data_IF_221377819329
#
_entry.id   IF_221377819329
#
_cell.length_a   1.000
_cell.length_b   1.000
_cell.length_c   1.000
_cell.angle_alpha   90.00
_cell.angle_beta   90.00
_cell.angle_gamma   90.00
#
_symmetry.space_group_name_H-M   'P 1'
#
loop_
_entity.id
_entity.type
_entity.pdbx_description
1 polymer ?
#
# COMPACT_ATOMS: atom_id res chain seq x y z
N UNK A 1 3.64 -12.88 -27.38
CA UNK A 1 4.41 -13.40 -26.08
C UNK A 1 4.10 -12.33 -24.76
N UNK A 2 3.64 -12.81 -24.00
CA UNK A 2 3.95 -12.49 -22.44
C UNK A 2 5.02 -12.55 -21.52
N UNK A 3 5.66 -11.87 -21.39
CA UNK A 3 6.66 -11.60 -20.31
C UNK A 3 6.74 -12.34 -19.39
N UNK A 4 7.74 -13.79 -18.89
CA UNK A 4 7.51 -14.80 -17.86
C UNK A 4 7.47 -13.64 -16.41
N UNK A 5 6.80 -14.20 -15.39
CA UNK A 5 6.24 -13.11 -14.10
C UNK A 5 7.30 -13.50 -13.52
N UNK A 6 7.28 -11.53 -13.14
CA UNK A 6 8.48 -11.26 -12.18
C UNK A 6 8.32 -12.13 -10.91
N UNK A 7 9.49 -12.58 -9.94
CA UNK A 7 9.28 -13.30 -8.80
C UNK A 7 8.54 -12.18 -7.40
N UNK A 8 8.28 -13.23 -6.85
CA UNK A 8 7.23 -12.70 -5.54
C UNK A 8 8.01 -11.58 -4.85
N UNK A 9 7.49 -11.84 -3.74
CA UNK A 9 8.09 -10.95 -2.40
C UNK A 9 8.55 -12.13 -1.48
N UNK A 10 7.99 -13.83 -1.66
CA UNK A 10 8.10 -14.49 -0.70
C UNK A 10 9.64 -15.03 -1.79
N UNK A 11 9.96 -14.90 -2.52
CA UNK A 11 11.17 -15.46 -2.92
C UNK A 11 12.13 -14.85 -2.92
N UNK A 12 11.85 -13.55 -2.13
CA UNK A 12 13.29 -12.50 -1.76
C UNK A 12 14.06 -13.27 -0.36
N UNK A 13 12.96 -13.07 0.18
CA UNK A 13 12.43 -13.56 1.97
C UNK A 13 13.05 -14.68 1.99
N UNK A 14 12.42 -15.46 0.89
CA UNK A 14 13.42 -17.24 1.11
C UNK A 14 14.49 -17.02 1.46
N UNK A 15 15.04 -16.72 0.11
CA UNK A 15 16.33 -16.35 -0.50
C UNK A 15 17.39 -15.52 0.81
N UNK A 16 16.69 -15.01 1.39
CA UNK A 16 17.28 -13.99 2.42
C UNK A 16 17.54 -14.90 3.54
N UNK A 17 16.32 -15.39 4.02
CA UNK A 17 16.77 -17.00 5.02
C UNK A 17 17.56 -17.76 5.00
N UNK A 18 17.91 -18.12 3.57
CA UNK A 18 18.80 -19.19 3.22
C UNK A 18 20.07 -18.68 2.87
N UNK A 19 20.49 -17.42 2.78
CA UNK A 19 22.03 -17.22 2.44
C UNK A 19 22.33 -15.46 3.08
N UNK A 20 23.37 -14.72 2.86
CA UNK A 20 23.89 -13.39 3.55
C UNK A 20 23.19 -12.58 2.37
N UNK A 21 23.94 -12.96 1.02
CA UNK A 21 23.78 -12.16 -0.42
C UNK A 21 22.73 -12.67 -1.78
N UNK A 22 21.86 -12.18 -2.02
CA UNK A 22 20.99 -12.67 -3.01
C UNK A 22 21.42 -12.01 -4.42
N UNK A 23 21.24 -13.03 -5.41
CA UNK A 23 21.29 -12.33 -6.52
C UNK A 23 20.07 -12.96 -7.60
N UNK A 24 19.75 -12.56 -8.70
CA UNK A 24 19.27 -13.24 -9.67
C UNK A 24 19.66 -13.27 -11.21
N UNK A 25 19.62 -14.71 -11.28
CA UNK A 25 19.74 -15.51 -12.82
C UNK A 25 18.26 -15.81 -13.40
N UNK A 26 18.68 -15.83 -14.74
CA UNK A 26 17.65 -16.66 -15.41
C UNK A 26 18.28 -18.21 -15.45
N UNK A 27 16.65 -18.57 -15.58
CA UNK A 27 17.32 -20.37 -15.68
C UNK A 27 16.12 -20.87 -15.66
N UNK A 28 15.97 -21.45 -17.42
CA UNK A 28 14.92 -22.09 -17.64
C UNK A 28 13.46 -21.21 -18.24
N UNK A 29 14.11 -19.75 -18.87
CA UNK A 29 13.61 -18.75 -19.13
C UNK A 29 12.52 -17.80 -18.44
N UNK A 30 13.06 -17.95 -17.23
CA UNK A 30 12.57 -17.72 -15.72
C UNK A 30 13.54 -16.72 -14.48
N UNK A 31 13.37 -15.81 -14.80
CA UNK A 31 14.22 -15.25 -13.48
C UNK A 31 14.21 -15.81 -12.06
N UNK A 32 15.13 -16.34 -11.54
CA UNK A 32 15.00 -16.63 -10.15
C UNK A 32 15.86 -16.25 -8.81
N UNK A 33 15.10 -15.91 -8.42
CA UNK A 33 15.96 -15.23 -7.17
C UNK A 33 16.67 -16.18 -6.42
N UNK A 34 18.12 -16.63 -6.01
CA UNK A 34 19.01 -17.43 -5.74
C UNK A 34 19.72 -16.17 -4.01
N UNK A 35 20.32 -16.98 -3.42
CA UNK A 35 21.18 -17.08 -2.46
C UNK A 35 22.21 -17.99 -1.87
N UNK A 36 23.28 -17.27 -1.11
CA UNK A 36 24.75 -18.14 -0.75
C UNK A 36 25.84 -17.01 -0.97
N UNK A 37 26.97 -17.73 -1.53
CA UNK A 37 27.92 -16.94 -1.74
C UNK A 37 28.19 -15.88 -3.23
N UNK A 38 29.05 -15.26 -2.81
CA UNK A 38 29.03 -14.62 -4.35
C UNK A 38 29.64 -15.72 -5.51
N UNK A 39 28.18 -15.68 -6.58
CA UNK A 39 27.87 -15.84 -7.61
C UNK A 39 28.67 -15.78 -8.75
N UNK A 40 29.07 -17.29 -9.35
CA UNK A 40 30.01 -17.16 -11.01
C UNK A 40 28.77 -16.71 -11.43
N UNK A 41 29.48 -15.80 -12.69
CA UNK A 41 28.65 -15.39 -13.19
C UNK A 41 28.12 -16.30 -14.65
N UNK A 42 27.02 -16.00 -15.02
CA UNK A 42 25.87 -14.82 -15.51
C UNK A 42 25.13 -14.61 -14.54
N UNK A 43 25.16 -13.30 -13.69
CA UNK A 43 24.23 -12.74 -12.81
C UNK A 43 23.10 -11.08 -13.36
N UNK A 44 22.09 -11.42 -12.75
CA UNK A 44 21.16 -9.94 -13.57
C UNK A 44 21.84 -8.87 -12.58
N UNK A 45 21.46 -7.40 -13.36
CA UNK A 45 21.95 -6.05 -12.80
C UNK A 45 21.26 -5.56 -12.15
N UNK A 46 19.55 -6.18 -11.95
CA UNK A 46 18.03 -6.05 -11.62
C UNK A 46 17.49 -6.26 -10.15
N UNK A 47 18.26 -6.99 -9.84
CA UNK A 47 17.77 -7.44 -8.24
C UNK A 47 17.06 -6.31 -7.53
N UNK A 48 17.97 -5.24 -7.80
CA UNK A 48 17.64 -4.21 -6.78
C UNK A 48 15.72 -3.66 -7.05
N UNK A 49 15.80 -3.43 -8.43
CA UNK A 49 14.61 -3.59 -9.04
C UNK A 49 13.36 -4.36 -9.12
N UNK A 50 13.96 -5.52 -9.20
CA UNK A 50 12.88 -6.46 -9.32
C UNK A 50 12.56 -6.68 -7.81
N UNK A 51 13.24 -6.55 -6.58
CA UNK A 51 12.88 -6.45 -5.80
C UNK A 51 11.97 -5.59 -4.84
N UNK A 52 12.27 -4.10 -5.56
CA UNK A 52 11.00 -3.23 -5.29
C UNK A 52 9.57 -3.50 -6.34
N UNK A 53 9.78 -4.06 -7.35
CA UNK A 53 8.45 -4.67 -8.23
C UNK A 53 7.64 -5.69 -7.42
N UNK A 54 8.62 -6.11 -6.32
CA UNK A 54 7.82 -7.30 -5.46
C UNK A 54 7.50 -6.42 -4.42
N UNK A 55 8.31 -5.56 -3.80
CA UNK A 55 7.80 -4.88 -2.76
C UNK A 55 6.06 -4.36 -3.37
N UNK A 56 6.35 -3.59 -3.92
CA UNK A 56 5.18 -2.65 -4.53
C UNK A 56 4.00 -3.39 -5.44
N UNK A 57 4.13 -5.25 -5.42
CA UNK A 57 2.89 -5.64 -5.86
C UNK A 57 2.42 -5.91 -4.50
N UNK A 58 3.22 -6.37 -3.79
CA UNK A 58 2.79 -7.09 -2.20
C UNK A 58 2.22 -6.35 -1.03
N UNK A 59 2.79 -4.71 -1.42
CA UNK A 59 2.43 -3.81 -0.10
C UNK A 59 1.67 -2.51 -0.50
N UNK A 60 1.53 -2.59 -1.76
CA UNK A 60 1.07 -1.25 -2.42
C UNK A 60 2.78 -0.16 -2.60
N UNK A 61 2.06 0.71 -3.80
CA UNK A 61 3.01 1.90 -3.89
C UNK A 61 3.25 2.67 -2.40
N UNK A 62 2.91 3.08 -2.23
CA UNK A 62 2.63 4.39 -0.62
C UNK A 62 3.49 3.36 0.05
N UNK A 63 3.46 2.38 0.88
CA UNK A 63 3.97 1.78 1.51
C UNK A 63 5.48 1.40 0.97
N UNK A 64 5.58 0.79 -0.24
CA UNK A 64 6.97 0.42 -0.79
C UNK A 64 8.00 1.60 -1.03
N UNK A 65 7.43 3.05 -0.77
CA UNK A 65 8.15 3.68 -1.76
C UNK A 65 9.04 4.39 -0.32
N UNK A 66 8.94 4.13 1.24
CA UNK A 66 9.43 4.56 2.32
C UNK A 66 10.88 3.30 2.53
N UNK A 67 10.77 2.13 2.08
CA UNK A 67 11.61 1.19 1.92
C UNK A 67 12.51 1.30 0.61
N UNK A 68 11.82 1.93 -0.59
CA UNK A 68 12.74 2.25 -1.58
C UNK A 68 14.03 3.38 -1.54
N UNK A 69 13.34 4.06 -0.96
CA UNK A 69 14.12 5.40 -1.00
C UNK A 69 15.06 5.57 0.47
N UNK A 70 14.79 4.83 1.60
CA UNK A 70 15.47 4.61 2.64
C UNK A 70 16.65 3.74 2.33
N UNK A 71 16.93 2.28 1.25
CA UNK A 71 17.82 1.88 0.77
C UNK A 71 18.22 1.61 -0.27
N UNK A 72 17.72 2.99 -1.44
CA UNK A 72 18.32 3.21 -2.85
C UNK A 72 18.18 1.95 -3.67
N UNK A 73 16.95 1.26 -3.17
CA UNK A 73 16.68 0.03 -4.28
C UNK A 73 16.90 -0.21 -5.45
N UNK A 74 16.07 1.08 -5.69
CA UNK A 74 15.74 1.34 -7.59
C UNK A 74 16.92 1.91 -8.18
N UNK A 75 17.24 3.01 -7.58
CA UNK A 75 18.18 4.30 -7.86
C UNK A 75 19.44 3.86 -9.19
N UNK A 76 19.96 2.25 -8.24
CA UNK A 76 21.28 1.93 -9.47
C UNK A 76 21.13 0.56 -9.66
N UNK A 77 21.72 -0.07 -10.83
CA UNK A 77 21.67 -1.50 -10.99
C UNK A 77 22.77 -2.25 -9.98
N UNK A 78 22.25 -2.84 -9.27
CA UNK A 78 23.05 -3.77 -8.08
C UNK A 78 23.13 -5.66 -9.05
N UNK A 79 23.92 -5.98 -9.22
CA UNK A 79 24.26 -7.61 -9.11
C UNK A 79 23.67 -8.19 -7.81
N UNK A 80 24.12 -7.78 -6.65
CA UNK A 80 24.08 -8.46 -5.36
C UNK A 80 23.09 -7.46 -4.37
N UNK A 81 22.10 -8.47 -3.50
CA UNK A 81 21.34 -7.58 -2.94
C UNK A 81 22.19 -8.55 -1.24
N UNK A 82 21.86 -7.46 -0.28
CA UNK A 82 21.96 -7.97 0.70
C UNK A 82 20.96 -8.73 1.53
N UNK A 83 20.63 -9.94 2.35
CA UNK A 83 19.60 -9.99 2.97
C UNK A 83 19.03 -9.24 4.28
N UNK A 84 19.98 -9.03 4.96
CA UNK A 84 19.92 -7.92 5.89
C UNK A 84 18.87 -6.85 5.29
N UNK A 85 19.12 -6.47 4.12
CA UNK A 85 18.42 -5.16 3.28
C UNK A 85 17.61 -5.26 2.85
N UNK A 86 17.35 -7.02 2.46
CA UNK A 86 15.92 -7.22 2.07
C UNK A 86 14.48 -7.84 3.05
N UNK A 87 15.51 -8.05 4.34
CA UNK A 87 14.69 -8.43 5.48
C UNK A 87 14.46 -6.80 6.30
N UNK A 88 15.07 -6.05 5.98
CA UNK A 88 15.02 -4.41 6.80
C UNK A 88 14.00 -3.68 5.44
N UNK A 89 13.68 -4.21 4.56
CA UNK A 89 12.96 -3.43 3.20
C UNK A 89 11.51 -3.66 3.47
N UNK A 90 11.47 -5.02 3.96
CA UNK A 90 10.34 -5.83 4.13
C UNK A 90 9.44 -5.63 5.60
N UNK A 91 10.02 -5.40 6.46
CA UNK A 91 10.07 -5.24 7.84
C UNK A 91 9.20 -3.49 7.69
N UNK A 92 10.06 -2.58 7.15
CA UNK A 92 9.65 -1.46 6.73
C UNK A 92 8.40 -1.31 5.98
N UNK A 93 8.36 -1.84 4.86
CA UNK A 93 7.07 -1.79 4.09
C UNK A 93 5.78 -2.34 4.86
N UNK A 94 5.94 -3.72 5.63
CA UNK A 94 4.63 -4.25 6.86
C UNK A 94 4.23 -3.01 7.53
N UNK A 95 5.18 -2.02 8.31
CA UNK A 95 4.98 -1.44 9.17
C UNK A 95 4.53 0.25 8.57
N UNK A 96 4.81 0.57 7.43
CA UNK A 96 4.50 1.23 6.72
C UNK A 96 2.88 0.87 6.42
N UNK A 97 2.61 0.25 5.69
CA UNK A 97 1.71 -0.09 5.20
C UNK A 97 0.51 -0.32 6.70
N UNK A 98 0.86 -1.01 7.59
CA UNK A 98 -0.39 -1.04 8.96
C UNK A 98 -0.39 0.30 9.74
N UNK A 99 0.62 1.21 9.33
CA UNK A 99 0.22 2.83 9.66
C UNK A 99 -0.91 3.41 8.58
N UNK A 100 -0.16 3.17 7.22
CA UNK A 100 -1.60 3.78 6.23
C UNK A 100 -2.96 2.91 6.41
N UNK A 101 -2.62 1.92 7.05
CA UNK A 101 -4.47 1.69 7.25
C UNK A 101 -5.01 1.60 8.64
N UNK A 102 -4.03 2.03 9.65
CA UNK A 102 -4.70 2.85 10.98
C UNK A 102 -5.24 3.90 10.69
N UNK A 103 -4.22 4.14 9.96
CA UNK A 103 -4.78 5.79 9.41
C UNK A 103 -6.22 6.21 8.97
N UNK A 104 -6.42 4.93 7.67
CA UNK A 104 -7.91 5.23 6.59
C UNK A 104 -8.50 4.82 7.63
N UNK A 105 -8.38 3.75 8.85
CA UNK A 105 -9.50 3.41 9.89
C UNK A 105 -9.78 4.33 10.58
N UNK A 106 -8.85 5.09 11.05
CA UNK A 106 -9.18 6.99 11.75
C UNK A 106 -10.17 7.44 10.90
N UNK A 107 -10.35 7.46 9.77
CA UNK A 107 -10.40 8.29 8.84
C UNK A 107 -12.10 8.20 8.58
N UNK A 108 -12.16 6.71 8.71
CA UNK A 108 -13.49 6.17 8.49
C UNK A 108 -14.66 6.43 9.81
N UNK A 109 -13.85 6.19 10.76
CA UNK A 109 -14.71 6.72 12.09
C UNK A 109 -14.66 8.24 12.12
N UNK A 110 -14.03 8.94 11.39
CA UNK A 110 -14.06 10.40 11.59
C UNK A 110 -15.16 11.02 11.00
N UNK A 111 -15.00 10.56 9.39
CA UNK A 111 -16.16 10.40 8.37
C UNK A 111 -17.75 9.80 8.32
N UNK A 112 -17.62 8.64 9.57
CA UNK A 112 -18.88 7.98 9.79
C UNK A 112 -19.86 8.33 10.15
N UNK A 113 -21.07 8.86 9.44
CA UNK A 113 -22.42 9.19 9.58
C UNK A 113 -22.83 8.28 10.78
N UNK A 114 -23.12 6.84 10.32
CA UNK A 114 -23.55 5.66 11.68
C UNK A 114 -23.07 6.23 12.77
N UNK A 115 -21.88 6.47 13.04
CA UNK A 115 -21.02 6.81 14.75
C UNK A 115 -20.76 8.36 14.82
N UNK A 116 -21.67 9.08 13.93
CA UNK A 116 -21.62 10.87 14.21
C UNK A 116 -20.33 11.12 14.34
N UNK A 117 -19.64 10.85 13.31
CA UNK A 117 -18.02 11.13 13.63
C UNK A 117 -17.89 12.74 13.15
N UNK A 118 -17.06 13.13 14.29
CA UNK A 118 -16.72 14.86 13.81
C UNK A 118 -16.47 15.48 13.17
N UNK A 119 -15.64 14.87 11.67
CA UNK A 119 -16.17 15.47 10.01
C UNK A 119 -17.07 15.07 9.74
N UNK A 120 -18.00 14.39 9.95
CA UNK A 120 -19.44 14.10 9.40
C UNK A 120 -19.81 15.19 9.98
N UNK A 121 -19.79 15.49 11.07
CA UNK A 121 -20.55 16.58 11.47
C UNK A 121 -20.75 17.75 11.41
N UNK A 122 -19.25 18.12 11.12
CA UNK A 122 -18.69 19.21 10.58
C UNK A 122 -19.01 19.94 9.15
N UNK A 123 -18.99 18.50 8.12
CA UNK A 123 -19.21 18.34 6.97
C UNK A 123 -21.36 19.01 6.63
N UNK A 124 -22.07 18.04 7.32
CA UNK A 124 -23.40 17.86 7.80
C UNK A 124 -23.84 19.62 8.49
N UNK A 125 -23.16 20.22 9.17
CA UNK A 125 -23.42 21.58 10.08
C UNK A 125 -23.07 23.02 8.65
N UNK A 126 -22.17 22.57 7.83
CA UNK A 126 -22.12 23.42 6.72
C UNK A 126 -22.56 23.75 5.74
N UNK A 127 -23.39 22.76 5.95
CA UNK A 127 -25.03 22.34 4.62
C UNK A 127 -26.19 22.80 5.45
N UNK A 128 -26.20 23.48 6.84
CA UNK A 128 -27.06 23.53 7.67
C UNK A 128 -27.91 22.58 7.81
N UNK A 129 -27.47 21.26 7.97
CA UNK A 129 -27.80 20.02 8.31
C UNK A 129 -27.90 19.65 9.75
N UNK A 130 -28.90 19.01 10.44
CA UNK A 130 -28.51 18.49 11.80
C UNK A 130 -28.40 16.84 11.50
N UNK A 131 -27.30 16.51 11.79
CA UNK A 131 -26.62 15.30 11.76
C UNK A 131 -27.38 13.78 12.04
N UNK A 132 -28.20 14.42 13.18
CA UNK A 132 -29.00 13.76 14.42
C UNK A 132 -30.27 13.64 13.45
N UNK A 133 -30.64 13.88 13.01
CA UNK A 133 -32.31 14.19 12.28
C UNK A 133 -32.20 13.41 11.16
N UNK A 134 -30.64 12.48 10.52
CA UNK A 134 -31.11 11.89 9.62
C UNK A 134 -30.99 10.18 10.36
N UNK A 135 -32.15 9.60 9.44
CA UNK A 135 -32.51 8.12 10.18
C UNK A 135 -30.55 7.30 10.31
N UNK A 136 -30.80 6.43 11.10
CA UNK A 136 -30.52 5.01 10.91
C UNK A 136 -30.25 4.51 9.67
N UNK A 137 -31.03 4.01 9.16
CA UNK A 137 -30.49 3.94 7.81
C UNK A 137 -29.72 4.37 6.81
N UNK A 138 -30.57 5.68 6.66
CA UNK A 138 -29.61 6.99 5.91
C UNK A 138 -28.22 7.32 5.79
N UNK A 139 -27.68 7.00 7.33
CA UNK A 139 -26.60 7.25 7.67
C UNK A 139 -25.47 5.88 7.89
N UNK A 140 -26.12 4.65 7.56
CA UNK A 140 -25.25 3.38 7.39
C UNK A 140 -24.97 3.56 5.33
N UNK A 141 -26.21 4.00 4.89
CA UNK A 141 -26.63 3.87 3.28
C UNK A 141 -24.77 5.28 2.98
N UNK A 142 -25.06 6.26 3.90
CA UNK A 142 -23.83 6.90 3.44
C UNK A 142 -22.51 6.74 3.72
N UNK A 143 -22.16 5.56 5.27
CA UNK A 143 -21.18 5.05 5.19
C UNK A 143 -20.66 4.51 4.54
N UNK A 144 -21.41 3.08 4.10
CA UNK A 144 -21.31 2.51 2.59
C UNK A 144 -20.76 3.27 1.16
N UNK A 145 -21.92 4.31 0.88
CA UNK A 145 -21.09 4.69 -0.14
C UNK A 145 -19.74 5.48 0.13
N UNK A 146 -19.32 5.55 0.94
CA UNK A 146 -17.88 6.51 1.29
C UNK A 146 -16.56 5.12 1.33
N UNK A 147 -17.27 3.79 1.75
CA UNK A 147 -16.10 2.63 2.00
C UNK A 147 -15.69 2.58 1.03
N UNK A 148 -15.88 2.52 0.04
CA UNK A 148 -14.63 2.53 -1.22
C UNK A 148 -13.45 3.41 -1.84
N UNK A 149 -13.81 4.59 -0.93
CA UNK A 149 -12.68 5.55 -0.75
C UNK A 149 -11.79 4.97 0.13
N UNK A 150 -12.24 4.57 0.91
CA UNK A 150 -11.02 3.96 3.18
C UNK A 150 -10.42 3.05 2.58
N UNK A 151 -11.16 2.08 1.30
CA UNK A 151 -10.35 1.19 0.66
C UNK A 151 -9.32 1.20 -0.54
N UNK A 152 -8.94 2.26 -0.84
CA UNK A 152 -7.91 2.45 -1.35
C UNK A 152 -6.71 2.11 -1.17
N UNK A 153 -5.99 1.92 -2.00
CA UNK A 153 -4.28 2.02 -1.96
C UNK A 153 -3.10 2.91 -1.57
N UNK A 154 -4.35 4.04 -1.79
CA UNK A 154 -3.70 5.70 -0.66
C UNK A 154 -4.77 6.25 0.08
N UNK A 155 -3.99 6.78 1.25
CA UNK A 155 -5.25 7.26 2.07
C UNK A 155 -6.18 8.50 1.47
N UNK A 156 -7.28 8.03 1.77
CA UNK A 156 -8.17 9.17 0.98
C UNK A 156 -8.08 10.68 1.69
N UNK A 157 -7.48 11.73 1.19
CA UNK A 157 -7.44 12.99 1.36
C UNK A 157 -8.90 13.50 1.89
N UNK A 158 -8.80 13.97 2.92
CA UNK A 158 -10.01 14.88 4.09
C UNK A 158 -10.93 15.42 3.55
N UNK A 159 -9.89 16.08 2.59
CA UNK A 159 -10.87 17.23 1.33
C UNK A 159 -11.77 16.99 0.83
N UNK A 160 -11.02 15.66 -0.19
CA UNK A 160 -12.12 14.78 -1.05
C UNK A 160 -12.83 14.04 -0.52
N UNK A 161 -12.97 13.62 0.66
CA UNK A 161 -14.18 12.98 1.55
C UNK A 161 -15.08 14.22 1.63
N UNK A 162 -14.83 14.71 2.49
CA UNK A 162 -15.55 16.03 2.57
C UNK A 162 -16.32 16.47 1.86
N UNK A 163 -15.78 16.82 0.62
CA UNK A 163 -16.10 17.11 -1.08
C UNK A 163 -17.21 16.13 -1.14
N UNK A 164 -17.03 14.74 -1.02
CA UNK A 164 -17.49 13.59 -1.55
C UNK A 164 -19.02 13.74 -0.60
N UNK A 165 -18.51 13.45 0.48
CA UNK A 165 -20.01 13.79 1.87
C UNK A 165 -20.72 14.30 1.09
N UNK A 166 -20.15 15.59 1.05
CA UNK A 166 -21.06 17.10 0.57
C UNK A 166 -21.83 16.73 -0.73
N UNK A 167 -21.33 16.50 -1.42
CA UNK A 167 -22.20 16.32 -2.44
C UNK A 167 -22.92 15.18 -2.43
N UNK A 168 -22.94 13.90 -1.17
CA UNK A 168 -23.49 12.71 -1.10
C UNK A 168 -24.67 13.28 -0.58
N UNK A 169 -24.47 14.30 0.95
CA UNK A 169 -25.80 14.48 1.38
C UNK A 169 -26.88 15.79 0.73
N UNK A 170 -26.01 16.69 -0.38
CA UNK A 170 -26.88 16.64 -1.14
C UNK A 170 -27.94 16.23 -2.25
N UNK A 171 -27.50 15.16 -2.81
CA UNK A 171 -27.87 14.35 -4.08
C UNK A 171 -29.67 13.66 -3.14
N UNK A 172 -29.48 13.65 -1.51
CA UNK A 172 -30.09 13.41 -0.68
C UNK A 172 -31.22 14.33 -0.23
N UNK A 173 -31.23 15.68 -0.40
CA UNK A 173 -31.85 16.32 -0.24
C UNK A 173 -32.89 16.99 -1.60
N UNK A 174 -32.95 16.24 -2.57
CA UNK A 174 -33.57 16.36 -3.91
C UNK A 174 -34.46 15.09 -4.11
#
# INVERSE_FOLDING_TARGET
>A
MAAPPAPGIDAFVGAASAGRLLWARWTDGRLQVCSGNTPAPPVSSEIGRLFVAALREQFGEAASAVAEREWRLGLQPRRLLPARTVQHAVACAEAALSLLQAQSQLMQIEFSAAMLGWRFRRVAETLGLDPASLGVERRQALDQLLNADFQASLPADADVLAARLKTLLMQALH
#
